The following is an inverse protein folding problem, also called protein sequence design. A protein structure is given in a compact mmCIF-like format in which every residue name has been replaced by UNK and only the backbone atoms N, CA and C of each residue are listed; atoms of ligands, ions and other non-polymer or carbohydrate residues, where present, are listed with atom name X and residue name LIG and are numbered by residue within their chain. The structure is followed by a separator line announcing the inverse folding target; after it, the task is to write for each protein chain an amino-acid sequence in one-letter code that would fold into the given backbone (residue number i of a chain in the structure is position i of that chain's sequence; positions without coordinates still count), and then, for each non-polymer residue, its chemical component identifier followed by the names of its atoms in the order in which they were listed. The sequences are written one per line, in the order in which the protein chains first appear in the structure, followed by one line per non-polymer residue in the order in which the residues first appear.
data_IF_992508255013
#
_entry.id   IF_992508255013
#
_cell.length_a   1.000
_cell.length_b   1.000
_cell.length_c   1.000
_cell.angle_alpha   90.00
_cell.angle_beta   90.00
_cell.angle_gamma   90.00
#
_symmetry.space_group_name_H-M   'P 1'
#
loop_
_entity.id
_entity.type
_entity.pdbx_description
1 polymer ?
#
# COMPACT_ATOMS: atom_id res chain seq x y z
N UNK A 1 -24.53 -2.44 -21.99
CA UNK A 1 -24.11 -3.55 -21.30
C UNK A 1 -22.30 -3.84 -21.28
N UNK A 2 -22.09 -2.92 -22.15
CA UNK A 2 -20.34 -2.99 -22.05
C UNK A 2 -19.29 -2.26 -21.09
N UNK A 3 -19.13 -1.29 -20.18
CA UNK A 3 -19.05 -0.76 -19.47
C UNK A 3 -18.21 -1.55 -18.30
N UNK A 4 -19.11 -2.55 -17.57
CA UNK A 4 -19.10 -3.66 -16.47
C UNK A 4 -18.37 -4.79 -17.17
N UNK A 5 -18.31 -5.28 -18.33
CA UNK A 5 -17.90 -6.20 -19.03
C UNK A 5 -16.35 -5.99 -18.98
N UNK A 6 -15.74 -4.58 -19.61
CA UNK A 6 -14.78 -4.26 -20.14
C UNK A 6 -13.93 -4.04 -18.46
N UNK A 7 -14.22 -4.16 -17.50
CA UNK A 7 -13.69 -3.24 -15.97
C UNK A 7 -13.93 -4.50 -15.32
N UNK A 8 -14.86 -5.64 -15.72
CA UNK A 8 -14.32 -6.95 -14.87
C UNK A 8 -12.98 -7.60 -15.85
N UNK A 9 -13.05 -7.96 -16.95
CA UNK A 9 -11.74 -8.15 -17.44
C UNK A 9 -10.46 -7.50 -17.12
N UNK A 10 -10.79 -6.33 -17.08
CA UNK A 10 -9.28 -5.32 -17.06
C UNK A 10 -8.84 -6.01 -14.99
N UNK A 11 -10.08 -6.12 -14.48
CA UNK A 11 -9.56 -6.38 -13.09
C UNK A 11 -8.96 -7.94 -13.16
N UNK A 12 -9.52 -8.77 -14.09
CA UNK A 12 -8.53 -9.97 -13.94
C UNK A 12 -7.45 -10.12 -14.66
N UNK A 13 -6.83 -9.20 -15.51
CA UNK A 13 -6.22 -9.04 -16.38
C UNK A 13 -4.55 -8.46 -14.78
N UNK A 14 -5.52 -7.59 -14.52
CA UNK A 14 -4.21 -7.04 -13.20
C UNK A 14 -4.34 -7.95 -11.84
N UNK A 15 -5.20 -8.22 -11.81
CA UNK A 15 -5.01 -10.04 -10.47
C UNK A 15 -3.85 -10.76 -11.67
N UNK A 16 -3.82 -11.63 -12.41
CA UNK A 16 -3.05 -12.51 -13.27
C UNK A 16 -1.49 -11.76 -13.44
N UNK A 17 -1.22 -10.60 -13.40
CA UNK A 17 0.03 -9.79 -13.17
C UNK A 17 0.39 -9.70 -11.81
N UNK A 18 -0.48 -9.57 -11.33
CA UNK A 18 0.03 -8.93 -9.60
C UNK A 18 0.47 -10.57 -9.27
N UNK A 19 -0.40 -11.52 -9.44
CA UNK A 19 -0.28 -13.33 -8.98
C UNK A 19 0.76 -13.20 -9.60
N UNK A 20 1.86 -13.00 -10.31
CA UNK A 20 2.46 -13.40 -11.04
C UNK A 20 3.98 -12.66 -10.29
N UNK A 21 3.70 -11.19 -10.02
CA UNK A 21 4.60 -10.69 -9.10
C UNK A 21 4.77 -10.75 -8.08
N UNK A 22 3.80 -11.78 -7.36
CA UNK A 22 4.00 -12.43 -5.82
C UNK A 22 5.01 -13.73 -6.45
N UNK A 23 4.70 -14.27 -6.96
CA UNK A 23 5.02 -15.80 -7.16
C UNK A 23 6.33 -15.64 -7.80
N UNK A 24 6.87 -14.33 -8.56
CA UNK A 24 8.25 -14.06 -8.71
C UNK A 24 9.31 -13.34 -7.44
N UNK A 25 8.52 -12.99 -6.81
CA UNK A 25 9.00 -12.27 -5.52
C UNK A 25 9.24 -13.61 -3.94
N UNK A 26 8.29 -14.37 -4.31
CA UNK A 26 8.54 -15.76 -3.02
C UNK A 26 9.48 -15.95 -2.67
N UNK A 27 11.14 -16.22 -3.76
CA UNK A 27 12.02 -16.62 -2.93
C UNK A 27 13.18 -15.63 -2.14
N UNK A 28 13.00 -13.96 -2.40
CA UNK A 28 13.03 -12.94 -1.52
C UNK A 28 12.20 -12.64 -0.60
N UNK A 29 11.03 -12.79 -0.44
CA UNK A 29 9.98 -12.71 0.74
C UNK A 29 10.49 -13.83 1.44
N UNK A 30 10.36 -15.00 1.38
CA UNK A 30 10.85 -16.42 2.37
C UNK A 30 12.14 -16.20 2.67
N UNK A 31 13.33 -15.35 2.05
CA UNK A 31 14.55 -15.17 2.13
C UNK A 31 14.77 -14.67 3.35
N UNK A 32 14.08 -13.27 3.45
CA UNK A 32 13.79 -12.28 3.93
C UNK A 32 12.91 -12.52 5.36
N UNK A 33 12.39 -13.52 5.76
CA UNK A 33 11.60 -13.68 6.33
C UNK A 33 12.36 -13.98 8.02
N UNK A 34 13.52 -14.41 8.44
CA UNK A 34 14.16 -14.23 9.36
C UNK A 34 14.36 -13.13 10.02
N UNK A 35 15.40 -11.97 8.90
CA UNK A 35 15.42 -10.84 9.14
C UNK A 35 14.50 -9.95 9.09
N UNK A 36 13.49 -9.92 8.79
CA UNK A 36 12.39 -9.19 9.20
C UNK A 36 11.73 -9.17 10.45
N UNK A 37 11.89 -10.51 11.46
CA UNK A 37 11.62 -10.86 12.78
C UNK A 37 12.48 -10.50 13.62
N UNK A 38 14.22 -10.55 13.01
CA UNK A 38 14.93 -9.87 13.56
C UNK A 38 15.07 -8.09 14.06
N UNK A 39 14.77 -7.63 13.06
CA UNK A 39 14.82 -5.63 12.63
C UNK A 39 13.69 -5.30 12.77
N UNK A 40 12.56 -5.97 12.85
CA UNK A 40 11.16 -5.35 13.24
C UNK A 40 10.98 -4.71 12.10
N UNK A 41 11.24 -4.99 10.55
CA UNK A 41 11.04 -4.15 9.53
C UNK A 41 11.21 -5.00 8.13
N UNK A 42 11.18 -4.05 7.51
CA UNK A 42 11.12 -4.97 5.82
C UNK A 42 12.39 -4.03 5.55
N UNK A 43 13.31 -5.27 4.93
CA UNK A 43 14.94 -4.64 4.34
C UNK A 43 14.35 -3.99 2.87
N UNK A 44 14.63 -2.86 2.53
CA UNK A 44 15.08 -1.60 1.66
C UNK A 44 15.18 -2.60 0.45
N UNK A 45 16.04 -3.84 0.06
CA UNK A 45 15.63 -4.19 -1.21
C UNK A 45 14.06 -4.82 -1.34
N UNK A 46 13.95 -5.84 -0.28
CA UNK A 46 11.86 -6.45 -0.23
C UNK A 46 11.48 -4.83 -0.60
N UNK A 47 11.76 -3.83 0.06
CA UNK A 47 10.41 -3.00 -0.37
C UNK A 47 10.81 -2.13 -2.28
N UNK A 48 11.95 -1.81 -1.86
CA UNK A 48 12.25 -1.65 -3.45
C UNK A 48 11.61 -2.71 -4.07
N UNK A 49 11.73 -3.71 -4.04
CA UNK A 49 10.54 -4.77 -5.13
C UNK A 49 9.51 -4.70 -5.08
N UNK A 50 8.70 -4.86 -3.82
CA UNK A 50 7.33 -4.42 -3.79
C UNK A 50 6.56 -3.30 -4.85
N UNK A 51 7.31 -2.30 -4.49
CA UNK A 51 7.47 -0.91 -5.39
C UNK A 51 7.33 -0.98 -6.66
N UNK A 52 8.27 -1.41 -7.26
CA UNK A 52 8.46 -1.81 -8.63
C UNK A 52 7.37 -3.02 -9.12
N UNK A 53 6.80 -3.89 -8.22
CA UNK A 53 5.78 -4.51 -8.87
C UNK A 53 4.66 -3.94 -8.51
N UNK A 54 4.17 -3.07 -8.36
CA UNK A 54 3.07 -2.06 -7.77
C UNK A 54 2.18 -2.58 -6.67
N UNK A 55 2.53 -3.34 -6.02
CA UNK A 55 1.97 -3.93 -4.92
C UNK A 55 1.99 -2.95 -3.84
N UNK A 56 2.28 -1.96 -3.59
CA UNK A 56 1.68 -0.79 -3.22
C UNK A 56 0.38 0.04 -3.23
N UNK A 57 0.19 -0.12 -4.65
CA UNK A 57 -0.63 0.43 -5.74
C UNK A 57 -2.05 0.22 -5.60
N UNK A 58 -1.89 -1.43 -5.39
CA UNK A 58 -3.41 -1.66 -5.72
C UNK A 58 -4.76 -1.10 -5.31
N UNK A 59 -4.86 -0.51 -4.56
CA UNK A 59 -5.97 0.68 -3.77
C UNK A 59 -6.11 1.41 -4.08
N UNK A 60 -5.03 2.12 -5.23
CA UNK A 60 -4.90 3.49 -5.14
C UNK A 60 -5.61 4.16 -6.64
N UNK A 61 -6.43 5.15 -6.42
CA UNK A 61 -7.29 5.47 -7.65
C UNK A 61 -6.26 5.79 -8.91
N UNK A 62 -6.51 4.96 -10.22
CA UNK A 62 -5.88 5.32 -11.27
C UNK A 62 -5.04 6.93 -11.73
N UNK A 63 -5.87 7.80 -11.34
CA UNK A 63 -5.77 9.81 -11.51
C UNK A 63 -3.84 9.69 -10.94
N UNK A 64 -3.95 8.95 -9.73
CA UNK A 64 -2.72 9.27 -8.93
C UNK A 64 -1.67 8.08 -9.38
N UNK A 65 -1.83 7.26 -10.54
CA UNK A 65 -1.23 6.38 -10.79
C UNK A 65 -1.14 4.71 -10.14
N UNK A 66 -2.53 4.51 -9.44
CA UNK A 66 -2.65 3.62 -8.82
C UNK A 66 -3.59 2.27 -9.86
N UNK A 67 -3.79 1.32 -9.46
CA UNK A 67 -4.17 0.14 -10.14
C UNK A 67 -5.74 0.19 -10.17
N UNK A 68 -6.37 0.62 -9.19
CA UNK A 68 -7.93 0.89 -8.50
C UNK A 68 -8.48 -0.96 -8.59
N UNK A 69 -7.61 -1.90 -8.23
CA UNK A 69 -8.01 -3.26 -8.38
C UNK A 69 -9.48 -3.17 -7.09
N UNK A 70 -10.28 -4.26 -7.76
CA UNK A 70 -11.34 -4.83 -6.78
C UNK A 70 -10.85 -5.29 -5.38
N UNK A 71 -11.62 -5.31 -4.50
CA UNK A 71 -11.28 -5.98 -2.89
C UNK A 71 -11.13 -7.60 -3.43
N UNK A 72 -11.55 -8.32 -4.12
CA UNK A 72 -11.44 -9.51 -4.38
C UNK A 72 -9.88 -9.62 -4.80
N UNK A 73 -9.71 -9.01 -6.35
CA UNK A 73 -8.23 -8.88 -6.91
C UNK A 73 -7.32 -8.65 -5.26
N UNK A 74 -7.84 -7.67 -4.62
CA UNK A 74 -6.56 -7.25 -3.70
C UNK A 74 -6.54 -8.11 -2.19
N UNK A 75 -7.51 -8.92 -2.06
CA UNK A 75 -7.66 -9.98 -1.40
C UNK A 75 -7.00 -11.12 -1.80
N UNK A 76 -7.13 -11.67 -2.68
CA UNK A 76 -6.49 -12.76 -3.37
C UNK A 76 -4.57 -12.52 -3.92
N UNK A 77 -4.26 -11.60 -4.10
CA UNK A 77 -3.01 -11.28 -4.21
C UNK A 77 -2.37 -10.98 -2.44
N UNK A 78 -3.16 -10.19 -1.61
CA UNK A 78 -2.04 -10.40 0.27
C UNK A 78 -2.54 -11.82 0.49
N UNK A 79 -3.24 -12.62 -0.18
CA UNK A 79 -3.21 -14.38 1.06
C UNK A 79 -2.38 -14.76 0.02
N UNK A 80 -1.49 -14.99 -1.24
CA UNK A 80 -0.66 -15.47 -1.84
C UNK A 80 0.70 -14.53 -0.83
N UNK A 81 0.58 -13.77 -1.16
CA UNK A 81 1.55 -13.18 -0.08
C UNK A 81 1.89 -13.25 1.00
N UNK A 82 0.74 -13.37 1.87
CA UNK A 82 1.02 -13.76 3.80
C UNK A 82 1.45 -15.42 3.69
N UNK A 83 1.26 -16.15 2.87
CA UNK A 83 2.16 -18.21 2.35
C UNK A 83 3.06 -18.09 2.55
N UNK A 84 3.97 -16.60 2.23
CA UNK A 84 5.75 -16.45 2.14
C UNK A 84 6.02 -15.42 3.57
N UNK A 85 5.75 -14.87 3.84
CA UNK A 85 5.56 -14.22 4.91
C UNK A 85 4.14 -13.08 5.35
N UNK A 86 3.73 -12.63 6.79
CA UNK A 86 2.60 -12.26 7.18
C UNK A 86 3.15 -10.98 7.36
N UNK A 87 4.46 -10.50 8.07
CA UNK A 87 4.37 -9.22 8.15
C UNK A 87 4.47 -8.45 7.21
N UNK A 88 4.87 -8.71 5.75
CA UNK A 88 5.11 -8.14 4.44
C UNK A 88 3.82 -8.27 3.78
N UNK A 89 3.07 -8.97 4.26
CA UNK A 89 1.38 -9.20 3.87
C UNK A 89 0.69 -8.00 4.27
N UNK A 90 0.81 -7.95 6.02
CA UNK A 90 0.30 -6.84 6.93
C UNK A 90 0.44 -5.56 6.55
N UNK A 91 1.59 -5.39 6.10
CA UNK A 91 2.45 -4.15 5.80
C UNK A 91 1.90 -3.63 4.15
N UNK A 92 1.68 -4.27 2.98
CA UNK A 92 0.97 -4.10 1.80
C UNK A 92 -0.52 -3.90 2.15
N UNK A 93 -1.48 -4.49 3.09
CA UNK A 93 -2.39 -4.31 3.13
C UNK A 93 -3.06 -3.43 3.68
N UNK A 94 -2.00 -2.92 5.55
CA UNK A 94 -2.46 -1.19 5.52
C UNK A 94 -1.99 -0.18 4.64
N UNK A 95 -0.65 -0.08 3.95
CA UNK A 95 -0.63 0.52 2.99
C UNK A 95 -1.27 1.30 2.25
N UNK A 96 -2.03 0.05 1.03
CA UNK A 96 -3.08 -0.17 0.49
C UNK A 96 -4.49 0.50 1.02
N UNK A 97 -4.65 0.23 2.16
CA UNK A 97 -5.75 1.05 3.08
C UNK A 97 -5.25 2.27 3.30
N UNK A 98 -4.23 2.75 3.31
CA UNK A 98 -4.26 4.34 3.49
C UNK A 98 -4.13 4.61 2.36
N UNK A 99 -3.69 4.66 0.94
CA UNK A 99 -3.93 5.29 -0.16
C UNK A 99 -5.69 5.15 -0.64
N UNK A 100 -6.36 4.59 -0.20
CA UNK A 100 -8.17 4.27 -0.66
C UNK A 100 -8.24 6.07 0.20
N UNK A 101 -7.20 6.74 1.06
CA UNK A 101 -7.65 8.44 1.38
C UNK A 101 -7.71 9.39 -0.07
N UNK A 102 -6.91 8.71 -0.82
CA UNK A 102 -6.65 9.54 -2.08
C UNK A 102 -7.92 9.88 -2.78
N UNK A 103 -9.13 8.98 -2.78
CA UNK A 103 -10.17 9.39 -3.11
C UNK A 103 -11.32 10.62 -2.38
N UNK A 104 -10.24 10.76 -1.17
CA UNK A 104 -11.32 11.79 -0.39
C UNK A 104 -10.35 13.32 -0.07
N UNK A 105 -9.17 13.36 -0.34
CA UNK A 105 -8.75 14.27 -0.28
C UNK A 105 -8.73 15.16 -1.63
N UNK A 106 -8.19 16.20 -1.82
CA UNK A 106 -7.87 17.24 -2.71
C UNK A 106 -7.15 17.27 -3.69
N UNK A 107 -7.39 16.87 -5.25
CA UNK A 107 -6.75 16.40 -5.80
C UNK A 107 -4.84 16.81 -5.70
N UNK A 108 -4.91 17.96 -5.68
CA UNK A 108 -3.18 18.48 -5.39
C UNK A 108 -2.77 17.56 -3.83
N UNK A 109 -3.39 17.88 -3.63
CA UNK A 109 -2.64 16.81 -2.37
C UNK A 109 -1.86 15.20 -2.72
N UNK A 110 -3.01 14.88 -3.04
CA UNK A 110 -3.46 13.57 -3.47
C UNK A 110 -2.47 13.46 -5.01
N UNK A 111 -2.24 14.23 -5.29
CA UNK A 111 -0.97 14.17 -6.84
C UNK A 111 0.11 14.26 -6.09
N UNK A 112 0.25 15.02 -5.16
CA UNK A 112 1.77 15.58 -4.30
C UNK A 112 2.45 14.22 -3.35
N UNK A 113 1.86 13.37 -2.48
CA UNK A 113 1.62 12.20 -2.02
C UNK A 113 1.84 11.03 -2.95
N UNK A 114 1.36 10.97 -4.32
CA UNK A 114 1.48 9.42 -5.27
C UNK A 114 1.85 9.37 -6.61
N UNK A 115 1.31 11.11 -7.08
CA UNK A 115 2.17 11.06 -8.44
C UNK A 115 3.46 11.59 -9.20
N UNK A 116 3.76 12.29 -7.58
CA UNK A 116 4.85 13.35 -8.15
C UNK A 116 6.09 12.27 -7.23
N UNK A 117 5.70 11.20 -6.45
CA UNK A 117 6.32 10.44 -6.15
C UNK A 117 6.13 8.51 -6.17
N UNK A 118 6.82 7.81 -7.20
CA UNK A 118 6.48 7.09 -7.48
C UNK A 118 6.35 5.44 -5.86
N UNK A 119 7.26 6.04 -4.97
CA UNK A 119 7.43 4.98 -3.87
C UNK A 119 6.71 5.26 -2.38
N UNK A 120 5.84 7.10 -2.62
CA UNK A 120 4.58 7.24 -1.85
C UNK A 120 3.39 6.36 -0.89
N UNK A 121 3.79 6.38 0.28
CA UNK A 121 2.95 5.33 0.96
C UNK A 121 2.31 6.13 2.01
N UNK A 122 1.55 5.69 2.57
CA UNK A 122 0.48 5.98 3.92
C UNK A 122 0.77 4.85 4.95
N UNK A 123 0.91 5.51 6.11
CA UNK A 123 0.77 4.60 7.18
C UNK A 123 0.19 5.36 7.93
N UNK A 124 -0.74 4.50 9.17
CA UNK A 124 -1.49 5.77 10.02
C UNK A 124 -1.45 4.26 10.93
N UNK A 125 -2.21 4.54 12.60
CA UNK A 125 -2.20 3.72 13.65
C UNK A 125 -3.25 4.46 14.57
N UNK A 126 -3.63 3.68 15.27
CA UNK A 126 -4.52 4.42 16.47
C UNK A 126 -4.17 5.60 17.84
N UNK A 127 -4.51 6.75 17.90
CA UNK A 127 -3.70 7.72 18.69
C UNK A 127 -4.90 8.61 19.80
N UNK A 128 -4.02 9.25 20.16
CA UNK A 128 -4.80 10.68 20.77
C UNK A 128 -3.82 11.43 20.44
N UNK A 129 -4.15 12.75 19.99
CA UNK A 129 -3.78 14.07 19.32
C UNK A 129 -4.25 15.24 19.58
N UNK A 130 -3.65 16.29 19.40
CA UNK A 130 -4.46 17.35 19.41
C UNK A 130 -4.29 18.30 18.45
N UNK A 131 -5.01 19.23 18.06
CA UNK A 131 -4.87 20.23 17.14
C UNK A 131 -5.43 21.54 17.69
N UNK A 132 -4.23 22.23 17.33
CA UNK A 132 -4.50 23.91 17.81
C UNK A 132 -4.64 24.38 16.27
N UNK A 133 -5.61 25.11 15.73
CA UNK A 133 -5.54 25.86 15.23
C UNK A 133 -4.56 27.42 15.21
N UNK A 134 -3.67 27.58 14.26
CA UNK A 134 -2.94 28.53 14.06
C UNK A 134 -2.59 29.19 12.70
N UNK A 135 -2.30 30.47 12.18
CA UNK A 135 -2.77 31.37 10.96
C UNK A 135 -1.91 30.20 10.04
N UNK A 136 -2.42 30.26 9.11
CA UNK A 136 -2.18 28.84 7.80
C UNK A 136 -2.81 27.85 7.98
N UNK A 137 -3.26 27.22 9.13
CA UNK A 137 -3.34 25.67 9.71
C UNK A 137 -3.67 25.13 11.10
N UNK A 138 -2.85 23.96 11.00
CA UNK A 138 -3.14 23.29 12.46
C UNK A 138 -1.29 22.92 13.04
N UNK A 139 -1.49 23.03 14.34
CA UNK A 139 -0.20 22.46 14.88
C UNK A 139 -0.74 21.23 15.55
N UNK A 140 -0.07 20.37 15.26
CA UNK A 140 -0.62 18.55 15.30
C UNK A 140 0.30 18.49 16.73
N UNK A 141 0.13 17.82 18.22
CA UNK A 141 0.82 16.95 18.71
C UNK A 141 0.27 15.84 19.20
N UNK A 142 0.98 14.86 19.55
CA UNK A 142 0.27 13.39 19.87
C UNK A 142 0.82 12.25 19.78
N UNK A 143 0.57 11.23 20.19
CA UNK A 143 1.01 9.59 20.05
C UNK A 143 -0.12 8.68 19.57
N UNK A 144 1.15 8.57 18.55
CA UNK A 144 -0.17 7.04 17.75
C UNK A 144 0.66 6.05 17.96
N UNK A 145 0.46 4.58 18.05
CA UNK A 145 0.85 3.53 18.37
C UNK A 145 0.36 2.19 17.02
N UNK A 146 1.06 1.90 16.69
CA UNK A 146 0.77 0.49 15.69
C UNK A 146 0.23 1.11 14.40
N UNK A 147 1.38 1.57 14.18
CA UNK A 147 1.87 2.42 12.46
C UNK A 147 2.33 1.49 11.63
N UNK A 148 2.09 0.24 11.56
CA UNK A 148 2.12 -0.82 10.92
C UNK A 148 2.45 -0.69 9.48
N UNK A 149 4.19 -0.32 9.20
CA UNK A 149 4.82 -0.12 8.17
C UNK A 149 5.34 1.22 7.75
N UNK A 150 5.15 2.04 9.02
CA UNK A 150 5.43 3.53 9.47
C UNK A 150 6.80 3.69 9.36
N UNK A 151 7.59 2.69 9.15
CA UNK A 151 9.01 3.11 8.61
C UNK A 151 9.52 3.34 7.77
N UNK A 152 8.39 3.01 6.56
CA UNK A 152 8.46 3.20 5.33
C UNK A 152 7.30 3.73 4.25
N UNK A 153 6.90 4.45 4.82
CA UNK A 153 6.12 5.65 4.89
C UNK A 153 6.22 7.43 4.97
#
# INVERSE_FOLDING_TARGET
MDAQHSSANLNKKAEAELLRSVSSLKSMICGFADQIEKDRQLPDELLAALHRTSLFRMLLPQPFGGLEVTPGTFFSVIENIAIFDASTAWCLCQANGCSMAAAFLPSSVATEIWKDDDCGVLAWGPGKGQAKTVDGGFLLSGRWSFISGGRHA
#
